data_IF_054185204983
#
_entry.id   IF_054185204983
#
_cell.length_a   1.000
_cell.length_b   1.000
_cell.length_c   1.000
_cell.angle_alpha   90.00
_cell.angle_beta   90.00
_cell.angle_gamma   90.00
#
_symmetry.space_group_name_H-M   'P 1'
#
loop_
_entity.id
_entity.type
_entity.pdbx_description
1 polymer ?
#
# COMPACT_ATOMS: atom_id res chain seq x y z
N UNK A 1 -1.85 9.11 -31.80
CA UNK A 1 -1.96 9.02 -31.29
C UNK A 1 -2.23 8.76 -30.40
N UNK A 2 -2.43 8.62 -30.53
CA UNK A 2 -2.44 8.87 -29.46
C UNK A 2 -2.51 8.38 -29.21
N UNK A 3 -2.36 8.06 -28.54
CA UNK A 3 -1.87 8.32 -27.83
C UNK A 3 -1.98 8.30 -27.16
N UNK A 4 -1.83 7.76 -27.28
CA UNK A 4 -1.11 7.93 -26.71
C UNK A 4 -1.67 7.84 -25.94
N UNK A 5 -1.38 7.29 -26.09
CA UNK A 5 -0.92 7.50 -25.48
C UNK A 5 -0.79 7.42 -24.67
N UNK A 6 -0.17 7.05 -24.68
CA UNK A 6 -0.24 6.99 -24.65
C UNK A 6 -0.12 6.70 -23.65
N UNK A 7 -0.17 6.64 -24.58
CA UNK A 7 0.37 6.47 -23.93
C UNK A 7 0.59 6.66 -23.13
N UNK A 8 1.07 6.88 -23.38
CA UNK A 8 1.56 7.12 -22.92
C UNK A 8 2.05 6.59 -21.18
N UNK A 9 3.14 6.63 -21.31
CA UNK A 9 3.48 6.43 -20.35
C UNK A 9 2.90 6.90 -18.95
N UNK A 10 2.10 6.90 -18.24
CA UNK A 10 1.78 7.45 -17.81
C UNK A 10 1.78 6.86 -16.37
N UNK A 11 1.44 7.41 -15.04
CA UNK A 11 1.06 7.38 -13.69
C UNK A 11 0.54 5.84 -13.50
N UNK A 12 0.48 4.82 -13.54
CA UNK A 12 -0.85 3.94 -13.38
C UNK A 12 -1.75 4.78 -12.47
N UNK A 13 -2.91 4.09 -13.00
CA UNK A 13 -4.57 4.83 -12.10
C UNK A 13 -4.58 3.52 -11.07
N UNK A 14 -5.26 4.39 -9.93
CA UNK A 14 -5.12 3.72 -8.60
C UNK A 14 -5.81 2.46 -8.53
N UNK A 15 -6.74 1.99 -9.53
CA UNK A 15 -7.48 0.49 -9.42
C UNK A 15 -6.33 -0.20 -10.13
N UNK A 16 -5.43 -0.30 -10.64
CA UNK A 16 -3.73 -0.97 -11.41
C UNK A 16 -3.27 -0.80 -10.13
N UNK A 17 -2.97 -0.26 -9.25
CA UNK A 17 -2.34 -0.68 -8.12
C UNK A 17 -2.74 -2.41 -7.07
N UNK A 18 -1.51 -2.29 -7.01
CA UNK A 18 -1.20 -3.63 -6.60
C UNK A 18 -0.56 -3.82 -4.65
N UNK A 19 -1.09 -4.84 -4.23
CA UNK A 19 -0.63 -4.48 -2.89
C UNK A 19 -0.12 -5.86 -2.11
N UNK A 20 0.89 -5.69 -1.08
CA UNK A 20 1.38 -6.42 -0.16
C UNK A 20 1.49 -6.18 1.14
N UNK A 21 0.25 -6.89 1.83
CA UNK A 21 0.12 -6.85 3.56
C UNK A 21 0.55 -7.56 4.34
N UNK A 22 0.90 -6.57 4.87
CA UNK A 22 2.15 -7.37 6.00
C UNK A 22 1.42 -8.43 6.74
N UNK A 23 2.50 -9.37 8.02
CA UNK A 23 1.82 -10.47 7.93
C UNK A 23 0.43 -9.88 9.46
N UNK A 24 0.55 -8.93 10.26
CA UNK A 24 -0.62 -8.74 10.88
C UNK A 24 -1.63 -7.60 10.40
N UNK A 25 -1.52 -7.51 9.22
CA UNK A 25 -2.62 -6.93 8.66
C UNK A 25 -3.33 -7.71 8.29
N UNK A 26 -5.10 -7.55 8.49
CA UNK A 26 -6.16 -8.44 8.51
C UNK A 26 -6.52 -8.87 7.21
N UNK A 27 -6.62 -10.49 6.88
CA UNK A 27 -6.88 -10.95 5.98
C UNK A 27 -8.23 -10.27 5.14
N UNK A 28 -9.50 -9.97 5.74
CA UNK A 28 -10.45 -9.04 5.30
C UNK A 28 -10.01 -7.93 4.61
N UNK A 29 -8.96 -7.03 4.60
CA UNK A 29 -8.27 -6.56 3.98
C UNK A 29 -8.09 -6.30 2.69
N UNK A 30 -7.78 -8.20 2.71
CA UNK A 30 -6.90 -8.63 1.18
C UNK A 30 -8.34 -8.99 0.74
N UNK A 31 -9.26 -9.72 1.49
CA UNK A 31 -10.63 -9.97 0.82
C UNK A 31 -11.18 -8.83 0.17
N UNK A 32 -11.62 -7.54 0.93
CA UNK A 32 -11.82 -6.09 0.50
C UNK A 32 -11.17 -5.48 -0.55
N UNK A 33 -9.74 -5.48 -1.11
CA UNK A 33 -8.94 -5.32 -1.81
C UNK A 33 -9.22 -5.99 -3.25
N UNK A 34 -9.56 -7.43 -3.16
CA UNK A 34 -9.73 -8.49 -3.99
C UNK A 34 -11.11 -8.24 -4.66
N UNK A 35 -12.21 -7.72 -3.47
CA UNK A 35 -13.45 -7.66 -4.33
C UNK A 35 -13.97 -6.76 -4.71
N UNK A 36 -12.47 -5.61 -4.68
CA UNK A 36 -12.83 -3.92 -5.42
C UNK A 36 -12.27 -4.50 -6.74
N UNK A 37 -11.74 -5.59 -7.28
CA UNK A 37 -10.58 -5.55 -8.08
C UNK A 37 -9.16 -5.30 -8.49
N UNK A 38 -8.97 -5.10 -6.79
CA UNK A 38 -7.43 -5.52 -6.87
C UNK A 38 -6.85 -6.35 -6.98
N UNK A 39 -5.51 -6.18 -6.87
CA UNK A 39 -4.44 -7.61 -6.82
C UNK A 39 -3.81 -7.27 -5.52
N UNK A 40 -3.96 -8.27 -4.66
CA UNK A 40 -3.76 -8.28 -3.20
C UNK A 40 -3.15 -9.39 -2.74
N UNK A 41 -2.26 -9.59 -2.14
CA UNK A 41 -1.39 -10.69 -1.70
C UNK A 41 -0.54 -10.36 -0.91
N UNK A 42 -0.28 -11.46 0.65
CA UNK A 42 -0.03 -11.52 2.04
C UNK A 42 1.27 -12.06 2.05
N UNK A 43 1.95 -11.34 2.78
CA UNK A 43 3.10 -12.06 3.17
C UNK A 43 3.43 -13.68 3.50
N UNK A 44 2.18 -13.96 3.84
CA UNK A 44 1.92 -15.00 4.56
C UNK A 44 1.69 -16.77 2.98
N UNK A 45 1.62 -15.76 1.71
CA UNK A 45 1.15 -16.29 1.29
C UNK A 45 2.57 -16.69 -0.13
N UNK A 46 3.68 -15.40 0.52
CA UNK A 46 5.02 -15.91 0.07
C UNK A 46 5.46 -16.40 0.80
N UNK A 47 5.41 -17.54 1.94
CA UNK A 47 6.01 -18.05 2.63
C UNK A 47 7.22 -17.16 3.18
N UNK A 48 6.81 -16.24 3.78
CA UNK A 48 7.96 -14.94 4.17
C UNK A 48 8.07 -14.43 5.49
N UNK A 49 6.56 -15.23 6.42
CA UNK A 49 6.32 -14.65 7.63
C UNK A 49 7.76 -14.41 8.52
N UNK A 50 7.75 -13.36 9.36
CA UNK A 50 9.14 -13.40 9.94
C UNK A 50 10.35 -12.84 9.09
N UNK A 51 10.22 -12.17 7.84
CA UNK A 51 11.30 -11.75 7.43
C UNK A 51 11.44 -10.32 7.66
N UNK A 52 12.84 -9.92 7.89
CA UNK A 52 12.95 -7.96 8.14
C UNK A 52 12.43 -7.56 7.54
N UNK A 53 12.02 -6.45 7.95
CA UNK A 53 11.34 -5.15 7.07
C UNK A 53 11.74 -4.65 5.81
N UNK A 54 13.35 -4.74 5.73
CA UNK A 54 14.52 -4.76 4.78
C UNK A 54 13.79 -5.19 3.63
N UNK A 55 14.07 -6.70 4.20
CA UNK A 55 13.53 -7.87 2.66
C UNK A 55 12.09 -7.48 2.46
N UNK A 56 10.82 -7.44 3.21
CA UNK A 56 9.84 -7.00 2.90
C UNK A 56 9.69 -6.14 1.87
N UNK A 57 10.33 -4.82 2.43
CA UNK A 57 10.16 -3.64 1.46
C UNK A 57 10.67 -4.33 -0.38
N UNK A 58 12.00 -4.72 0.02
CA UNK A 58 12.58 -5.08 -1.29
C UNK A 58 11.73 -6.34 -1.89
N UNK A 59 10.63 -6.96 -1.58
CA UNK A 59 9.99 -7.72 -2.21
C UNK A 59 9.13 -6.77 -2.80
N UNK A 60 8.81 -6.04 -2.08
CA UNK A 60 7.56 -5.40 -2.45
C UNK A 60 7.89 -4.46 -3.54
N UNK A 61 9.06 -4.21 -3.44
CA UNK A 61 9.81 -2.80 -4.72
C UNK A 61 9.82 -4.10 -6.52
N UNK A 62 10.69 -5.43 -5.55
CA UNK A 62 10.49 -6.06 -6.75
C UNK A 62 9.25 -6.71 -7.52
N UNK A 63 8.11 -6.22 -6.84
CA UNK A 63 6.77 -7.18 -7.48
C UNK A 63 6.24 -5.71 -7.41
N UNK A 64 6.44 -4.66 -7.85
CA UNK A 64 5.67 -3.04 -7.65
C UNK A 64 4.56 -3.22 -7.23
N UNK A 65 4.54 -3.43 -6.04
CA UNK A 65 3.63 -3.67 -5.23
C UNK A 65 3.86 -2.28 -4.57
N UNK A 66 2.38 -1.91 -3.79
CA UNK A 66 2.32 -1.05 -2.79
C UNK A 66 2.00 -2.25 -1.03
N UNK A 67 3.74 -1.68 0.01
CA UNK A 67 3.68 -2.40 0.86
C UNK A 67 2.18 -1.35 2.30
N UNK A 68 1.44 -2.68 2.78
CA UNK A 68 0.05 -1.98 3.57
C UNK A 68 1.03 -2.42 4.84
N UNK A 69 1.05 -1.68 6.05
CA UNK A 69 1.78 -2.20 7.10
C UNK A 69 0.85 -1.30 8.47
N UNK A 70 0.82 -1.80 9.57
CA UNK A 70 0.99 -1.04 11.02
C UNK A 70 2.04 -0.49 11.51
N UNK A 71 3.04 -0.82 11.24
CA UNK A 71 4.22 -0.89 11.74
C UNK A 71 5.23 0.34 11.16
N UNK A 72 5.30 0.77 12.12
CA UNK A 72 5.98 2.04 11.54
C UNK A 72 7.42 2.28 11.18
N UNK A 73 8.04 1.40 11.74
CA UNK A 73 9.37 1.34 11.72
C UNK A 73 9.92 1.14 10.09
N UNK A 74 8.54 0.62 9.23
CA UNK A 74 9.16 0.49 7.94
C UNK A 74 9.44 2.00 7.30
N UNK A 75 8.84 3.58 8.16
CA UNK A 75 9.39 4.39 7.61
C UNK A 75 10.69 4.98 7.26
N UNK A 76 11.09 4.62 8.07
CA UNK A 76 12.56 4.95 8.27
C UNK A 76 13.43 3.92 7.27
N UNK A 77 12.94 3.01 6.54
CA UNK A 77 13.50 2.43 5.25
C UNK A 77 13.27 2.42 3.87
N UNK A 78 12.11 3.33 4.14
CA UNK A 78 11.51 3.97 2.48
C UNK A 78 12.03 5.09 2.46
N UNK A 79 13.22 4.73 1.19
CA UNK A 79 13.55 6.04 0.80
C UNK A 79 14.15 6.36 -0.80
N UNK A 80 13.82 5.00 -1.00
CA UNK A 80 13.93 4.89 -2.44
C UNK A 80 12.36 5.27 -3.24
N UNK A 81 12.43 5.93 -4.39
CA UNK A 81 11.54 6.26 -4.85
C UNK A 81 10.22 5.25 -5.58
N UNK A 82 10.86 3.78 -5.69
CA UNK A 82 9.92 2.89 -5.70
C UNK A 82 9.94 1.83 -4.76
N UNK A 83 9.86 2.19 -3.54
CA UNK A 83 9.41 1.91 -2.33
C UNK A 83 7.83 2.58 -1.93
N UNK A 84 6.92 1.81 -2.33
CA UNK A 84 5.67 2.37 -2.30
C UNK A 84 5.22 1.72 -0.96
N UNK A 85 4.51 2.53 0.24
CA UNK A 85 4.41 2.16 1.58
C UNK A 85 2.96 3.21 2.21
N UNK A 86 2.09 2.28 2.51
CA UNK A 86 0.60 3.01 3.23
C UNK A 86 0.74 1.96 4.42
N UNK A 87 0.95 3.43 5.58
CA UNK A 87 1.31 2.63 6.61
C UNK A 87 -0.46 3.26 7.57
N UNK A 88 -0.69 2.37 8.53
CA UNK A 88 -2.29 2.11 8.54
C UNK A 88 -1.80 2.93 10.12
N UNK A 89 -2.77 3.98 10.84
CA UNK A 89 -2.39 4.76 12.03
C UNK A 89 -3.79 4.58 12.51
N UNK A 90 -4.37 3.44 12.72
CA UNK A 90 -6.07 3.79 12.91
C UNK A 90 -5.92 3.10 14.57
N UNK A 91 -6.49 3.87 15.41
CA UNK A 91 -7.01 3.25 16.36
C UNK A 91 -8.36 3.51 17.26
N UNK A 92 -9.17 2.22 17.50
CA UNK A 92 -8.50 1.00 17.89
C UNK A 92 -8.35 -0.03 16.58
N UNK A 93 -7.16 -0.52 16.11
CA UNK A 93 -6.65 -1.05 15.28
C UNK A 93 -7.54 -2.01 15.08
N UNK A 94 -9.08 -2.17 14.47
CA UNK A 94 -9.60 -3.65 14.22
C UNK A 94 -10.22 -3.17 12.74
N UNK A 95 -10.46 -4.33 12.53
CA UNK A 95 -11.56 -4.04 11.20
C UNK A 95 -12.48 -3.25 11.09
N UNK A 96 -13.41 -3.13 12.05
CA UNK A 96 -14.74 -2.15 12.20
C UNK A 96 -13.62 -0.80 11.54
N UNK A 97 -13.33 -0.01 11.89
CA UNK A 97 -12.16 1.01 12.01
C UNK A 97 -11.53 0.86 10.29
N UNK A 98 -10.62 -0.14 10.63
CA UNK A 98 -9.76 -0.27 9.19
C UNK A 98 -10.35 0.03 8.33
N UNK A 99 -11.48 -1.24 7.78
CA UNK A 99 -11.49 -1.68 6.63
C UNK A 99 -12.89 0.07 6.16
N UNK A 100 -13.75 0.40 6.72
CA UNK A 100 -14.32 1.31 6.37
C UNK A 100 -13.34 2.91 5.62
N UNK A 101 -12.31 2.84 6.69
CA UNK A 101 -11.75 4.25 6.16
C UNK A 101 -10.53 3.34 5.02
N UNK A 102 -10.06 2.72 4.95
CA UNK A 102 -8.95 2.17 3.99
C UNK A 102 -10.06 2.27 2.70
N UNK A 103 -11.57 1.90 3.05
CA UNK A 103 -12.08 1.85 1.19
C UNK A 103 -12.39 2.97 1.11
N UNK A 104 -12.63 4.09 2.30
CA UNK A 104 -12.96 5.50 1.96
C UNK A 104 -12.06 6.67 0.71
N UNK A 105 -10.55 5.97 1.23
CA UNK A 105 -9.68 6.53 0.95
C UNK A 105 -8.76 5.95 -0.17
N UNK A 106 -9.73 4.85 -0.84
CA UNK A 106 -8.82 3.89 -2.13
C UNK A 106 -8.60 4.48 -2.76
N UNK A 107 -9.16 5.36 -3.23
CA UNK A 107 -9.05 6.05 -4.81
C UNK A 107 -8.97 7.29 -4.44
N UNK A 108 -8.16 7.60 -3.52
CA UNK A 108 -7.34 9.23 -3.29
C UNK A 108 -5.82 9.08 -3.61
N UNK A 109 -5.12 7.91 -3.47
CA UNK A 109 -3.60 8.07 -3.29
C UNK A 109 -3.53 7.97 -4.78
N UNK A 110 -2.42 8.11 -5.27
CA UNK A 110 -1.30 7.86 -6.56
C UNK A 110 0.03 7.32 -6.23
N UNK A 111 0.78 6.96 -7.31
CA UNK A 111 1.72 6.25 -7.06
C UNK A 111 2.30 7.77 -7.36
N UNK A 112 2.21 8.99 -8.03
CA UNK A 112 3.41 9.70 -7.54
C UNK A 112 3.54 10.25 -6.78
N UNK A 113 2.32 10.47 -5.67
CA UNK A 113 2.42 10.46 -4.14
C UNK A 113 3.45 9.76 -3.57
N UNK A 114 3.09 8.20 -4.05
CA UNK A 114 3.90 7.62 -3.18
C UNK A 114 5.31 7.28 -3.50
N UNK A 115 5.31 7.98 -4.57
CA UNK A 115 7.24 7.99 -5.39
C UNK A 115 8.00 8.57 -4.22
N UNK A 116 7.28 9.89 -3.44
CA UNK A 116 8.27 10.96 -3.21
C UNK A 116 7.57 10.73 -1.28
N UNK A 117 6.17 10.30 -1.00
CA UNK A 117 5.74 10.41 0.44
C UNK A 117 5.21 8.86 1.01
N UNK A 118 5.25 9.09 2.32
CA UNK A 118 4.55 7.55 2.83
C UNK A 118 2.84 8.35 2.91
N UNK A 119 2.52 7.40 2.28
CA UNK A 119 0.62 7.72 2.87
C UNK A 119 0.46 6.84 3.97
N UNK A 120 -0.09 7.73 5.25
CA UNK A 120 -0.25 7.47 6.91
C UNK A 120 -1.97 7.61 6.51
N UNK A 121 -2.80 6.36 6.93
CA UNK A 121 -3.94 6.47 7.03
C UNK A 121 -4.48 6.83 8.36
N UNK A 122 -5.21 7.44 8.82
CA UNK A 122 -5.83 8.09 9.55
C UNK A 122 -7.22 7.58 9.78
N UNK A 123 -7.87 7.79 11.13
CA UNK A 123 -9.46 7.68 11.53
C UNK A 123 -10.23 8.49 10.30
N UNK A 124 -9.35 9.68 10.56
CA UNK A 124 -10.16 11.07 9.63
C UNK A 124 -9.83 11.51 8.63
N UNK A 125 -8.52 10.67 7.90
CA UNK A 125 -8.32 11.32 7.05
C UNK A 125 -6.78 10.43 6.62
N UNK A 126 -5.98 10.94 5.24
CA UNK A 126 -4.60 10.75 5.05
C UNK A 126 -3.59 12.02 5.57
N UNK A 127 -2.14 10.99 5.86
CA UNK A 127 -1.29 12.29 6.44
C UNK A 127 -0.46 11.56 4.87
N UNK A 128 0.06 12.80 4.17
CA UNK A 128 1.80 12.49 3.28
C UNK A 128 2.81 12.97 4.39
N UNK A 129 3.74 12.08 4.44
CA UNK A 129 5.03 12.11 4.92
C UNK A 129 6.11 12.13 4.03
N UNK A 130 7.09 12.92 3.86
CA UNK A 130 8.17 12.83 2.97
C UNK A 130 9.06 11.52 3.12
N UNK A 131 9.45 11.38 2.23
CA UNK A 131 10.78 9.83 2.98
C UNK A 131 11.79 10.09 2.91
#
# INVERSE_FOLDING_TARGET
MQENQSRKKKVPQSHDAKFLLDENVSNNLRKLLISKGYDAITIQELNKRGAKNSELLEIARQKSRILVTYDKDFMELTHESDNFLILIDIHPLIDENVLPNFEKYLNTFSFEELKSEIIILKEDGIILKKK
#
